data_IF_632326555917
#
_entry.id   IF_632326555917
#
_cell.length_a   1.000
_cell.length_b   1.000
_cell.length_c   1.000
_cell.angle_alpha   90.00
_cell.angle_beta   90.00
_cell.angle_gamma   90.00
#
_symmetry.space_group_name_H-M   'P 1'
#
loop_
_entity.id
_entity.type
_entity.pdbx_description
1 polymer ?
#
# COMPACT_ATOMS: atom_id res chain seq x y z
N UNK A 1 32.33 9.73 18.96
CA UNK A 1 32.82 7.95 18.32
C UNK A 1 31.62 7.04 19.30
N UNK A 2 30.84 6.55 18.30
CA UNK A 2 29.95 5.51 18.81
C UNK A 2 30.42 3.88 18.97
N UNK A 3 31.77 3.51 18.96
CA UNK A 3 32.43 2.59 19.31
C UNK A 3 32.10 1.47 18.64
N UNK A 4 31.44 0.16 18.79
CA UNK A 4 31.46 -0.77 18.35
C UNK A 4 30.47 -0.20 16.52
N UNK A 5 29.61 0.88 16.72
CA UNK A 5 28.64 1.28 16.02
C UNK A 5 29.19 2.20 14.85
N UNK A 6 30.80 2.80 15.36
CA UNK A 6 31.43 3.93 14.09
C UNK A 6 31.57 3.39 12.76
N UNK A 7 31.61 2.02 12.38
CA UNK A 7 32.08 2.00 10.86
C UNK A 7 30.11 2.38 10.34
N UNK A 8 29.64 1.50 11.10
CA UNK A 8 28.02 1.65 10.34
C UNK A 8 28.05 2.85 10.57
N UNK A 9 27.82 3.77 11.54
CA UNK A 9 27.04 5.44 11.58
C UNK A 9 28.16 5.92 10.28
N UNK A 10 29.21 5.59 9.82
CA UNK A 10 29.75 6.22 9.02
C UNK A 10 29.24 5.89 7.47
N UNK A 11 28.71 4.06 7.03
CA UNK A 11 27.94 4.43 6.15
C UNK A 11 26.30 4.16 6.12
N UNK A 12 25.86 4.51 7.01
CA UNK A 12 25.03 5.71 7.29
C UNK A 12 24.80 7.34 6.90
N UNK A 13 25.59 7.74 7.14
CA UNK A 13 25.96 9.02 6.93
C UNK A 13 26.02 9.06 5.27
N UNK A 14 26.88 8.09 4.92
CA UNK A 14 26.92 8.06 3.36
C UNK A 14 26.15 8.05 2.51
N UNK A 15 25.27 7.10 3.21
CA UNK A 15 24.10 6.24 2.25
C UNK A 15 23.30 7.76 2.09
N UNK A 16 22.69 8.64 3.30
CA UNK A 16 22.01 9.56 3.73
C UNK A 16 22.30 10.79 2.45
N UNK A 17 23.86 11.01 2.77
CA UNK A 17 24.67 12.01 1.82
C UNK A 17 24.32 11.85 0.66
N UNK A 18 24.33 10.70 -0.15
CA UNK A 18 23.79 10.42 -1.56
C UNK A 18 22.55 10.21 -1.91
N UNK A 19 21.56 10.16 -0.83
CA UNK A 19 19.93 9.83 -0.68
C UNK A 19 19.64 11.26 -1.34
N UNK A 20 20.52 12.42 -0.93
CA UNK A 20 20.11 14.01 -0.27
C UNK A 20 21.01 14.57 -1.06
N UNK A 21 21.88 13.84 -2.31
CA UNK A 21 22.46 14.91 -3.08
C UNK A 21 23.72 15.98 -2.28
N UNK A 22 24.00 15.80 -1.09
CA UNK A 22 24.54 16.41 0.07
C UNK A 22 25.67 15.87 0.77
N UNK A 23 26.93 16.77 0.94
CA UNK A 23 28.08 16.15 1.28
C UNK A 23 27.94 16.66 2.37
N UNK A 24 27.30 16.53 4.24
CA UNK A 24 27.16 17.32 5.65
C UNK A 24 28.78 17.46 5.74
N UNK A 25 28.55 18.60 6.22
CA UNK A 25 30.19 19.25 7.31
C UNK A 25 30.72 18.65 8.48
N UNK A 26 32.04 18.42 8.72
CA UNK A 26 32.84 18.01 9.47
C UNK A 26 32.79 19.20 10.40
N UNK A 27 32.29 18.83 11.97
CA UNK A 27 31.92 19.48 12.96
C UNK A 27 33.57 19.86 13.73
N UNK A 28 33.71 20.34 14.67
CA UNK A 28 34.85 20.96 15.59
C UNK A 28 35.94 21.26 14.29
N UNK A 29 35.91 21.79 13.57
CA UNK A 29 36.90 22.50 12.77
C UNK A 29 37.62 23.78 12.53
N UNK A 30 38.38 24.05 13.71
CA UNK A 30 38.64 25.48 13.86
C UNK A 30 39.81 25.95 12.72
N UNK A 31 41.23 24.99 12.80
CA UNK A 31 41.99 24.73 11.54
C UNK A 31 42.35 23.56 11.55
N UNK A 32 42.70 23.04 9.93
CA UNK A 32 43.20 21.71 9.71
C UNK A 32 44.22 21.36 10.91
N UNK A 33 44.81 20.66 11.45
CA UNK A 33 45.53 19.30 12.17
C UNK A 33 47.10 19.61 11.10
N UNK A 34 48.30 20.71 11.74
CA UNK A 34 49.52 21.09 11.44
C UNK A 34 50.39 19.85 11.41
N UNK A 35 50.24 18.22 11.71
CA UNK A 35 50.74 17.26 11.70
C UNK A 35 50.38 16.49 10.65
N UNK A 36 49.23 16.99 9.52
CA UNK A 36 49.48 16.54 8.20
C UNK A 36 49.71 17.91 7.15
N UNK A 37 50.45 17.42 6.06
CA UNK A 37 50.62 18.01 5.08
C UNK A 37 49.22 18.22 3.64
N UNK A 38 48.59 19.06 4.20
CA UNK A 38 47.57 19.37 3.77
C UNK A 38 47.59 19.88 1.97
N UNK A 39 48.87 20.30 1.73
CA UNK A 39 49.65 21.09 0.50
C UNK A 39 49.38 20.51 -0.52
N UNK A 40 49.57 19.12 -0.35
CA UNK A 40 49.43 18.13 -1.64
C UNK A 40 48.05 17.87 -2.59
N UNK A 41 46.89 18.69 -1.88
CA UNK A 41 45.40 18.74 -2.70
C UNK A 41 44.88 18.28 -2.90
N UNK A 42 45.38 17.05 -3.03
CA UNK A 42 44.51 15.51 -3.10
C UNK A 42 42.94 15.56 -1.87
N UNK A 43 43.41 15.91 -0.96
CA UNK A 43 42.31 15.46 -0.09
C UNK A 43 41.67 16.88 0.39
N UNK A 44 40.62 17.50 0.94
CA UNK A 44 40.13 18.56 1.83
C UNK A 44 39.34 18.18 2.92
N UNK A 45 39.02 19.17 3.90
CA UNK A 45 38.13 18.92 4.80
C UNK A 45 36.92 19.77 4.37
N UNK A 46 35.83 18.59 4.50
CA UNK A 46 34.54 19.47 4.23
C UNK A 46 33.72 20.46 5.48
N UNK A 47 34.47 21.52 5.85
CA UNK A 47 33.64 22.30 6.95
C UNK A 47 32.92 23.07 6.59
N UNK A 48 31.87 23.23 5.41
CA UNK A 48 30.85 23.34 4.97
C UNK A 48 30.34 22.19 4.25
N UNK A 49 28.57 22.21 4.74
CA UNK A 49 27.75 21.72 3.77
C UNK A 49 27.85 21.60 2.32
N UNK A 50 28.59 20.48 1.34
CA UNK A 50 28.48 20.76 -0.08
C UNK A 50 27.82 20.09 -0.77
N UNK A 51 26.78 20.98 -2.19
CA UNK A 51 26.44 19.72 -2.50
C UNK A 51 26.96 18.35 -3.37
N UNK A 52 26.61 17.68 -3.56
CA UNK A 52 27.00 16.41 -4.69
C UNK A 52 26.70 16.14 -5.82
N UNK A 53 27.37 16.70 -6.86
CA UNK A 53 27.23 16.60 -8.49
C UNK A 53 26.28 15.76 -9.09
N UNK A 54 25.34 15.73 -9.44
CA UNK A 54 24.58 14.79 -9.74
C UNK A 54 25.56 13.78 -11.44
N UNK A 55 24.81 12.41 -11.21
CA UNK A 55 25.23 11.14 -12.00
C UNK A 55 25.21 11.63 -13.09
N UNK A 56 24.96 12.33 -13.71
CA UNK A 56 24.88 13.29 -15.17
C UNK A 56 26.28 13.89 -15.43
N UNK A 57 26.77 14.16 -14.72
CA UNK A 57 28.43 15.33 -14.65
C UNK A 57 29.64 13.93 -14.42
N UNK A 58 29.08 12.86 -13.74
CA UNK A 58 30.65 11.86 -13.59
C UNK A 58 30.49 10.72 -12.77
N UNK A 59 28.86 10.00 -13.35
CA UNK A 59 28.66 9.04 -13.16
C UNK A 59 28.39 8.61 -11.69
N UNK A 60 28.11 7.86 -10.97
CA UNK A 60 27.39 7.18 -9.67
C UNK A 60 27.93 7.91 -8.62
N UNK A 61 27.46 8.39 -7.78
CA UNK A 61 28.01 9.04 -6.61
C UNK A 61 28.83 8.00 -5.91
N UNK A 62 30.20 7.94 -5.13
CA UNK A 62 31.23 7.31 -4.70
C UNK A 62 31.83 7.57 -3.38
N UNK A 63 31.56 7.00 -2.16
CA UNK A 63 32.40 7.24 -1.03
C UNK A 63 33.32 5.75 -0.37
N UNK A 64 34.17 6.11 0.30
CA UNK A 64 34.56 5.23 1.32
C UNK A 64 34.39 5.25 2.78
N UNK A 65 34.16 4.43 3.46
CA UNK A 65 34.26 4.70 4.49
C UNK A 65 35.43 3.70 5.23
N UNK A 66 36.18 4.09 6.10
CA UNK A 66 37.13 3.44 6.86
C UNK A 66 36.73 3.37 8.37
N UNK A 67 37.13 2.52 8.95
CA UNK A 67 36.85 2.38 10.48
C UNK A 67 38.28 1.39 10.96
N UNK A 68 39.08 1.99 11.93
CA UNK A 68 40.26 0.99 12.82
C UNK A 68 39.86 0.96 14.22
N UNK A 69 39.83 -0.35 14.40
CA UNK A 69 39.55 -0.50 15.49
C UNK A 69 41.13 -0.61 16.42
N UNK A 70 40.99 -0.66 17.86
CA UNK A 70 42.40 -0.52 18.85
C UNK A 70 42.93 -1.89 18.86
N UNK A 71 42.40 -2.95 18.29
CA UNK A 71 43.04 -3.95 18.21
C UNK A 71 43.79 -3.90 16.84
N UNK A 72 43.95 -2.70 16.23
CA UNK A 72 44.81 -3.25 15.33
C UNK A 72 44.14 -3.62 13.96
N UNK A 73 42.63 -4.00 13.89
CA UNK A 73 42.04 -4.40 13.12
C UNK A 73 41.19 -3.32 12.62
N UNK A 74 41.66 -3.02 10.79
CA UNK A 74 40.80 -2.20 10.03
C UNK A 74 39.58 -2.69 8.99
N UNK A 75 38.63 -1.69 8.83
CA UNK A 75 38.06 -2.33 7.50
C UNK A 75 37.90 -1.02 6.71
N UNK A 76 37.47 -1.01 5.47
CA UNK A 76 37.46 -0.49 4.55
C UNK A 76 36.50 -0.26 3.19
N UNK A 77 35.16 0.28 3.66
CA UNK A 77 34.47 -0.11 2.34
C UNK A 77 33.72 1.17 1.25
N UNK A 78 33.82 0.88 0.10
CA UNK A 78 33.45 1.66 -1.29
C UNK A 78 31.65 1.62 -1.34
N UNK A 79 31.05 2.67 -1.01
CA UNK A 79 30.03 2.67 -1.48
C UNK A 79 29.45 3.58 -2.56
N UNK A 80 27.98 2.94 -3.50
CA UNK A 80 27.77 3.57 -4.64
C UNK A 80 26.46 3.51 -4.31
N UNK A 81 25.93 5.10 -5.38
CA UNK A 81 24.78 5.38 -5.27
C UNK A 81 24.41 4.04 -6.16
N UNK A 82 22.85 3.66 -5.71
CA UNK A 82 21.74 3.08 -5.88
C UNK A 82 21.56 3.75 -7.73
N UNK A 83 20.70 2.65 -8.95
CA UNK A 83 20.54 3.01 -10.11
C UNK A 83 19.35 3.84 -9.65
N UNK A 84 18.80 4.29 -10.49
CA UNK A 84 17.50 5.58 -10.18
C UNK A 84 16.58 4.34 -10.63
N UNK A 85 15.52 3.90 -9.79
CA UNK A 85 14.40 3.06 -10.24
C UNK A 85 13.01 4.49 -11.09
N UNK A 86 13.03 4.01 -11.86
CA UNK A 86 11.77 5.21 -12.17
C UNK A 86 10.41 4.31 -11.83
N UNK A 87 10.10 5.14 -10.49
CA UNK A 87 8.60 4.84 -9.72
C UNK A 87 7.72 5.15 -10.72
N UNK A 88 7.23 4.21 -11.28
CA UNK A 88 6.11 4.28 -12.51
C UNK A 88 4.95 5.00 -11.72
N UNK A 89 4.46 6.40 -12.20
CA UNK A 89 3.04 7.22 -11.52
C UNK A 89 2.29 7.13 -12.25
N UNK A 90 1.84 5.85 -13.25
CA UNK A 90 0.32 5.52 -13.68
C UNK A 90 0.00 5.48 -12.20
N UNK A 91 -0.51 6.41 -12.17
CA UNK A 91 -1.68 6.34 -10.97
C UNK A 91 -3.23 6.22 -11.53
N UNK A 92 -2.92 4.53 -11.50
CA UNK A 92 -4.62 3.72 -11.88
C UNK A 92 -5.51 4.55 -10.62
N UNK A 93 -6.52 4.84 -10.89
CA UNK A 93 -7.54 5.43 -10.26
C UNK A 93 -8.19 3.94 -9.72
N UNK A 94 -7.49 3.59 -8.78
CA UNK A 94 -7.97 2.41 -8.29
C UNK A 94 -9.22 3.05 -7.45
N UNK A 95 -10.10 2.35 -7.19
CA UNK A 95 -11.63 2.98 -6.86
C UNK A 95 -11.20 2.82 -4.86
N UNK A 96 -12.45 2.29 -4.61
CA UNK A 96 -12.14 2.06 -2.88
C UNK A 96 -10.67 1.31 -2.87
N UNK A 97 -10.07 1.73 -2.04
CA UNK A 97 -9.09 1.22 -1.59
C UNK A 97 -8.97 0.46 0.15
N UNK A 98 -8.37 -0.20 0.52
CA UNK A 98 -8.48 -0.79 2.28
C UNK A 98 -6.74 -0.58 2.18
N UNK A 99 -6.50 0.40 3.55
CA UNK A 99 -5.51 0.42 4.39
C UNK A 99 -5.43 -0.95 5.07
N UNK A 100 -4.76 -1.57 5.33
CA UNK A 100 -4.62 -2.54 6.15
C UNK A 100 -3.46 -1.97 7.16
N UNK A 101 -3.89 -2.67 8.40
CA UNK A 101 -2.74 -1.84 9.84
C UNK A 101 -2.88 -3.09 10.82
N UNK A 102 -1.75 -2.87 11.35
CA UNK A 102 -1.71 -4.16 12.45
C UNK A 102 -0.74 -3.68 13.42
N UNK A 103 -0.77 -4.43 14.97
CA UNK A 103 -0.28 -4.14 15.88
C UNK A 103 0.00 -5.28 16.93
N UNK A 104 0.88 -6.00 17.58
CA UNK A 104 1.14 -7.27 18.70
C UNK A 104 0.04 -7.02 20.14
N UNK A 105 -0.67 -5.73 20.43
CA UNK A 105 -1.54 -5.02 21.43
C UNK A 105 -2.07 -4.15 20.69
N UNK A 106 -2.99 -3.53 21.06
CA UNK A 106 -4.06 -3.12 21.20
C UNK A 106 -3.44 -1.23 21.02
N UNK A 107 -2.70 -1.21 22.37
CA UNK A 107 -2.02 0.28 21.96
C UNK A 107 -0.99 0.08 21.01
N UNK A 108 -0.27 -0.97 20.35
CA UNK A 108 0.45 -0.73 19.45
C UNK A 108 -0.40 -0.51 17.94
N UNK A 109 -1.30 -1.07 17.70
CA UNK A 109 -2.23 -0.82 16.45
C UNK A 109 -2.72 0.62 17.12
N UNK A 110 -2.88 1.60 17.92
CA UNK A 110 -3.74 2.80 17.60
C UNK A 110 -2.34 3.60 17.47
N UNK A 111 -0.93 3.20 18.38
CA UNK A 111 0.22 4.10 17.85
C UNK A 111 0.69 3.80 16.07
N UNK A 112 0.36 2.50 15.58
CA UNK A 112 0.38 2.55 13.85
C UNK A 112 -0.55 3.45 13.14
N UNK A 113 -2.06 3.41 13.69
CA UNK A 113 -2.91 4.60 13.52
C UNK A 113 -2.63 6.15 13.34
N UNK A 114 -2.15 6.47 14.64
CA UNK A 114 -2.12 7.28 14.60
C UNK A 114 -0.49 8.15 13.87
N UNK A 115 0.45 7.03 13.54
CA UNK A 115 1.07 7.36 12.64
C UNK A 115 0.67 7.81 11.53
N UNK A 116 0.19 6.77 10.99
CA UNK A 116 -0.13 6.63 9.67
C UNK A 116 -1.54 8.30 9.16
N UNK A 117 -2.03 8.47 10.37
CA UNK A 117 -2.84 9.80 10.58
C UNK A 117 -1.62 10.91 10.12
N UNK A 118 -0.52 10.88 10.94
CA UNK A 118 0.46 11.94 10.50
C UNK A 118 0.82 12.09 9.37
N UNK A 119 1.21 10.58 8.85
CA UNK A 119 2.03 10.75 7.66
C UNK A 119 1.36 11.18 6.70
N UNK A 120 -0.74 10.85 6.47
CA UNK A 120 -1.39 12.05 5.54
C UNK A 120 -1.48 12.83 5.67
N UNK A 121 -1.81 13.57 7.34
CA UNK A 121 -1.33 15.10 7.24
C UNK A 121 -0.07 15.80 6.83
N UNK A 122 0.89 14.93 7.27
CA UNK A 122 2.22 15.90 6.73
C UNK A 122 2.34 16.12 5.61
N UNK A 123 1.82 15.48 4.67
CA UNK A 123 1.98 15.41 2.84
C UNK A 123 0.73 16.10 2.08
N UNK A 124 0.92 17.16 0.87
CA UNK A 124 0.22 17.36 0.32
C UNK A 124 0.07 16.28 -1.00
N UNK A 125 0.79 15.61 -1.38
CA UNK A 125 0.98 14.81 -2.66
C UNK A 125 1.43 13.03 -1.76
N UNK A 126 0.47 12.27 -2.25
CA UNK A 126 0.36 10.87 -1.57
C UNK A 126 -0.08 9.97 -2.68
N UNK A 127 0.18 8.98 -3.07
CA UNK A 127 0.18 8.10 -3.63
C UNK A 127 -0.75 6.92 -2.63
N UNK A 128 -1.65 7.02 -2.71
CA UNK A 128 -2.71 6.38 -2.03
C UNK A 128 -2.75 4.63 -2.13
N UNK A 129 -2.43 4.41 -3.61
CA UNK A 129 -2.54 3.07 -3.84
C UNK A 129 -1.33 2.33 -3.68
N UNK A 130 -0.10 3.63 -3.51
CA UNK A 130 1.38 3.11 -3.01
C UNK A 130 1.55 2.63 -1.55
N UNK A 131 0.56 3.44 -0.58
CA UNK A 131 0.70 3.27 0.95
C UNK A 131 -0.37 2.03 0.74
N UNK A 132 -1.35 1.51 0.06
CA UNK A 132 -2.45 0.51 0.12
C UNK A 132 -1.37 -0.95 -0.40
N UNK A 133 -0.34 -1.03 -1.01
CA UNK A 133 0.26 -1.91 -1.38
C UNK A 133 1.29 -2.09 -0.41
N UNK A 134 2.24 -1.39 0.11
CA UNK A 134 2.90 -1.48 1.30
C UNK A 134 2.42 -1.58 2.21
N UNK A 135 1.45 -0.93 2.59
CA UNK A 135 0.62 -1.81 4.10
C UNK A 135 0.31 -3.15 4.21
N UNK A 136 -0.61 -3.82 2.17
CA UNK A 136 -0.40 -5.16 2.27
C UNK A 136 0.46 -5.96 1.91
N UNK A 137 1.47 -6.10 1.30
CA UNK A 137 2.28 -7.17 1.33
C UNK A 137 3.98 -6.36 1.70
N UNK A 138 4.11 -5.33 2.42
CA UNK A 138 5.23 -5.05 2.96
C UNK A 138 5.43 -4.30 4.56
N UNK A 139 4.60 -4.77 5.22
CA UNK A 139 4.60 -5.01 6.63
C UNK A 139 4.24 -6.10 7.45
N UNK A 140 5.09 -6.23 8.13
CA UNK A 140 4.46 -7.81 9.45
C UNK A 140 3.01 -7.88 9.93
N UNK A 141 2.39 -8.57 9.80
CA UNK A 141 0.68 -8.90 10.07
C UNK A 141 1.28 -9.24 11.57
N UNK A 142 0.07 -8.50 12.59
CA UNK A 142 -0.27 -9.29 13.53
C UNK A 142 -1.46 -9.45 13.98
N UNK A 143 -1.88 -9.38 15.14
CA UNK A 143 -3.00 -10.06 15.37
C UNK A 143 -4.74 -8.80 15.52
N UNK A 144 -3.85 -7.76 16.31
CA UNK A 144 -4.76 -6.37 16.64
C UNK A 144 -4.57 -5.66 15.27
N UNK A 145 -6.09 -5.63 14.50
CA UNK A 145 -5.93 -5.13 13.09
C UNK A 145 -7.01 -4.21 12.90
N UNK A 146 -6.88 -3.16 12.16
CA UNK A 146 -7.76 -2.06 11.44
C UNK A 146 -7.47 -1.96 10.18
N UNK A 147 -8.70 -2.32 9.52
CA UNK A 147 -8.74 -1.78 8.14
C UNK A 147 -9.51 -0.22 7.78
N UNK A 148 -9.11 0.74 6.77
CA UNK A 148 -9.56 2.07 6.57
C UNK A 148 -9.99 1.94 5.19
N UNK A 149 -10.93 2.33 5.22
CA UNK A 149 -11.48 2.00 3.95
C UNK A 149 -12.01 3.81 2.94
N UNK A 150 -10.97 3.93 1.71
CA UNK A 150 -11.20 5.00 1.31
C UNK A 150 -11.61 5.05 -0.27
N UNK A 151 -12.41 5.64 -0.73
CA UNK A 151 -12.54 6.20 -2.26
C UNK A 151 -11.77 7.30 -2.52
N UNK A 152 -10.89 8.08 -2.11
CA UNK A 152 -10.49 9.41 -2.06
C UNK A 152 -9.57 9.98 -0.57
N UNK A 153 -8.68 10.94 -1.23
CA UNK A 153 -8.01 11.63 -0.02
C UNK A 153 -8.57 11.84 1.67
N UNK A 154 -9.60 12.28 1.10
CA UNK A 154 -10.46 13.24 2.25
C UNK A 154 -11.28 11.96 3.10
N UNK A 155 -11.92 10.87 2.39
CA UNK A 155 -12.11 9.19 3.06
C UNK A 155 -11.11 8.94 3.87
N UNK A 156 -9.86 8.80 3.37
CA UNK A 156 -9.36 8.33 4.57
C UNK A 156 -8.14 9.36 5.79
N UNK A 157 -8.86 10.57 5.15
CA UNK A 157 -8.09 11.15 6.32
C UNK A 157 -9.27 11.04 7.20
N UNK A 158 -10.70 11.46 6.98
CA UNK A 158 -11.85 11.72 8.06
C UNK A 158 -11.78 10.00 8.83
N UNK A 159 -11.94 9.16 7.78
CA UNK A 159 -11.70 7.41 8.45
C UNK A 159 -10.86 7.34 9.48
N UNK A 160 -9.48 7.92 9.37
CA UNK A 160 -8.28 8.02 10.60
C UNK A 160 -8.73 8.82 11.99
N UNK A 161 -9.41 9.98 11.21
CA UNK A 161 -9.45 10.81 12.67
C UNK A 161 -10.89 10.43 13.26
N UNK A 162 -11.60 9.51 12.64
CA UNK A 162 -13.08 8.82 13.52
C UNK A 162 -13.03 7.31 13.83
N UNK A 163 -13.30 7.23 15.00
CA UNK A 163 -13.24 5.72 15.82
C UNK A 163 -14.05 4.73 15.33
N UNK A 164 -15.05 5.12 14.46
CA UNK A 164 -16.18 4.44 13.62
C UNK A 164 -15.75 4.75 12.12
N UNK A 165 -14.99 5.42 11.67
CA UNK A 165 -14.19 5.31 10.44
C UNK A 165 -13.18 4.03 10.00
N UNK A 166 -13.06 3.18 10.80
CA UNK A 166 -12.15 1.53 11.00
C UNK A 166 -12.47 0.13 11.49
N UNK A 167 -12.60 -0.64 10.40
CA UNK A 167 -13.66 -1.91 10.36
C UNK A 167 -12.23 -2.02 11.40
N UNK A 168 -12.49 -2.68 12.76
CA UNK A 168 -11.37 -3.31 13.99
C UNK A 168 -11.64 -4.80 14.33
N UNK A 169 -10.54 -5.57 14.56
CA UNK A 169 -10.56 -6.62 15.27
C UNK A 169 -9.40 -7.35 15.52
N UNK A 170 -9.48 -8.61 16.00
CA UNK A 170 -8.13 -9.60 16.73
C UNK A 170 -8.29 -10.97 15.49
N UNK A 171 -7.64 -11.08 14.72
CA UNK A 171 -7.48 -11.82 14.09
C UNK A 171 -7.06 -13.08 14.85
N UNK A 172 -7.93 -14.57 14.64
CA UNK A 172 -7.66 -15.76 15.43
C UNK A 172 -7.22 -16.51 14.13
N UNK A 173 -6.75 -17.98 14.10
CA UNK A 173 -6.70 -18.68 13.21
C UNK A 173 -8.54 -18.80 12.06
N UNK A 174 -7.74 -18.57 10.93
CA UNK A 174 -9.27 -18.93 10.30
C UNK A 174 -10.07 -20.37 10.09
N UNK A 175 -11.43 -20.33 10.95
CA UNK A 175 -11.60 -21.93 11.05
C UNK A 175 -11.72 -21.78 8.97
N UNK A 176 -12.69 -23.22 9.23
CA UNK A 176 -13.86 -23.27 8.32
C UNK A 176 -14.39 -22.25 7.47
N UNK A 177 -14.55 -21.33 6.20
CA UNK A 177 -15.24 -20.67 5.75
C UNK A 177 -16.80 -21.33 4.58
N UNK A 178 -17.67 -20.69 5.37
CA UNK A 178 -19.06 -20.90 4.67
C UNK A 178 -19.10 -20.27 3.56
N UNK A 179 -19.92 -19.69 2.54
CA UNK A 179 -21.03 -19.02 1.51
C UNK A 179 -22.50 -19.21 2.05
N UNK A 180 -23.14 -17.88 2.43
CA UNK A 180 -24.43 -18.56 2.82
C UNK A 180 -25.28 -17.62 1.66
N UNK A 181 -26.13 -18.02 1.15
CA UNK A 181 -26.80 -17.77 0.03
C UNK A 181 -28.33 -17.61 0.55
N UNK A 182 -28.64 -16.44 0.70
CA UNK A 182 -29.89 -16.19 1.32
C UNK A 182 -31.10 -16.16 0.29
N UNK A 183 -32.66 -16.41 0.58
CA UNK A 183 -33.75 -16.48 -0.34
C UNK A 183 -33.71 -15.03 -0.62
N UNK A 184 -35.20 -14.76 -0.79
CA UNK A 184 -35.72 -13.44 -1.38
C UNK A 184 -35.83 -12.51 -0.12
N UNK A 185 -35.82 -11.17 -0.23
CA UNK A 185 -35.93 -10.05 0.77
C UNK A 185 -34.46 -9.56 1.28
N UNK A 186 -33.75 -9.22 0.83
CA UNK A 186 -32.67 -8.49 0.80
C UNK A 186 -32.11 -7.97 -0.74
N UNK A 187 -32.75 -8.13 -1.48
CA UNK A 187 -32.72 -7.31 -2.79
C UNK A 187 -33.12 -5.71 -2.83
N UNK A 188 -32.51 -4.68 -3.57
CA UNK A 188 -32.77 -3.72 -3.25
C UNK A 188 -32.34 -3.47 -5.07
N UNK A 189 -33.21 -1.85 -5.74
CA UNK A 189 -32.83 -1.12 -6.71
C UNK A 189 -31.49 -0.80 -7.11
N UNK A 190 -31.14 -1.46 -7.92
CA UNK A 190 -29.30 -0.91 -8.50
C UNK A 190 -28.27 -2.10 -8.21
N UNK A 191 -28.83 -2.94 -7.03
CA UNK A 191 -27.82 -3.95 -6.39
C UNK A 191 -26.84 -4.80 -7.07
N UNK A 192 -25.60 -4.32 -7.41
CA UNK A 192 -24.26 -5.12 -8.28
C UNK A 192 -24.09 -3.82 -9.44
N UNK A 193 -24.91 -3.25 -9.85
CA UNK A 193 -24.79 -1.76 -10.78
C UNK A 193 -23.32 -1.66 -10.96
N UNK A 194 -23.04 -0.87 -9.57
CA UNK A 194 -21.27 -0.31 -9.71
C UNK A 194 -20.18 -1.54 -9.96
N UNK A 195 -20.75 -2.74 -9.23
CA UNK A 195 -19.97 -3.72 -9.72
C UNK A 195 -19.57 -4.11 -11.07
N UNK A 196 -20.43 -4.01 -11.97
CA UNK A 196 -20.16 -4.36 -13.67
C UNK A 196 -18.97 -3.62 -13.91
N UNK A 197 -18.75 -2.02 -13.51
CA UNK A 197 -17.83 -1.62 -14.12
C UNK A 197 -16.95 -1.40 -13.54
N UNK A 198 -16.40 -2.06 -12.05
CA UNK A 198 -15.13 -1.78 -11.19
C UNK A 198 -14.80 -3.21 -10.75
N UNK A 199 -15.22 -4.37 -10.98
CA UNK A 199 -15.15 -5.84 -10.98
C UNK A 199 -15.30 -6.36 -12.24
N UNK A 200 -14.33 -7.50 -12.71
CA UNK A 200 -14.24 -7.78 -13.83
C UNK A 200 -14.16 -9.37 -13.73
N UNK A 201 -14.57 -9.47 -12.81
CA UNK A 201 -15.10 -11.14 -12.07
C UNK A 201 -16.27 -11.27 -11.53
N UNK A 202 -16.83 -9.94 -11.49
CA UNK A 202 -18.09 -9.48 -11.16
C UNK A 202 -19.35 -9.93 -12.72
N UNK A 203 -18.61 -9.03 -13.27
CA UNK A 203 -19.14 -8.62 -14.48
C UNK A 203 -18.93 -9.99 -15.51
N UNK A 204 -18.09 -10.41 -15.65
CA UNK A 204 -17.66 -12.10 -16.21
C UNK A 204 -18.87 -13.01 -15.68
N UNK A 205 -18.88 -13.18 -14.24
CA UNK A 205 -19.93 -13.92 -13.99
C UNK A 205 -21.60 -13.36 -14.22
N UNK A 206 -21.82 -12.16 -14.01
CA UNK A 206 -23.39 -11.85 -14.03
C UNK A 206 -23.43 -12.24 -16.11
N UNK A 207 -22.89 -11.81 -16.84
CA UNK A 207 -22.73 -12.10 -18.30
C UNK A 207 -22.70 -13.91 -18.68
N UNK A 208 -21.94 -14.58 -18.05
CA UNK A 208 -22.10 -16.09 -17.92
C UNK A 208 -23.68 -16.31 -17.28
N UNK A 209 -24.21 -15.83 -16.68
CA UNK A 209 -25.54 -16.10 -16.06
C UNK A 209 -26.95 -15.26 -17.07
N UNK A 210 -25.98 -14.14 -17.49
CA UNK A 210 -27.55 -13.58 -18.61
C UNK A 210 -27.24 -14.89 -19.78
N UNK A 211 -26.73 -14.85 -20.33
CA UNK A 211 -25.97 -16.10 -21.42
C UNK A 211 -27.28 -17.29 -21.50
N UNK A 212 -26.77 -17.59 -20.16
CA UNK A 212 -27.65 -19.03 -19.79
C UNK A 212 -28.90 -18.96 -19.41
N UNK A 213 -29.85 -17.92 -19.15
CA UNK A 213 -30.87 -17.29 -18.83
C UNK A 213 -31.59 -16.70 -20.22
N UNK A 214 -31.11 -16.09 -21.02
CA UNK A 214 -31.40 -15.55 -22.38
C UNK A 214 -32.34 -16.53 -22.67
N UNK A 215 -32.24 -17.69 -22.55
CA UNK A 215 -33.48 -18.70 -23.69
C UNK A 215 -34.81 -18.79 -22.75
N UNK A 216 -34.91 -18.64 -21.21
CA UNK A 216 -36.16 -18.89 -20.51
C UNK A 216 -36.63 -17.61 -19.88
N UNK A 217 -36.45 -16.40 -20.62
CA UNK A 217 -36.63 -14.94 -20.15
C UNK A 217 -36.35 -14.13 -21.17
N UNK A 218 -37.61 -13.13 -21.43
CA UNK A 218 -37.58 -12.25 -22.47
C UNK A 218 -37.30 -10.48 -21.96
N UNK A 219 -36.53 -10.56 -20.62
CA UNK A 219 -35.34 -9.51 -20.44
C UNK A 219 -34.08 -9.34 -20.20
N UNK A 220 -33.41 -8.67 -20.03
CA UNK A 220 -31.57 -8.31 -20.22
C UNK A 220 -30.79 -8.36 -18.88
N UNK A 221 -30.49 -9.22 -18.46
CA UNK A 221 -30.15 -9.19 -16.80
C UNK A 221 -28.97 -7.84 -16.35
N UNK A 222 -28.50 -7.69 -17.49
CA UNK A 222 -27.95 -6.16 -17.63
C UNK A 222 -28.71 -4.94 -17.73
N UNK A 223 -29.28 -5.32 -18.05
CA UNK A 223 -30.65 -3.72 -18.40
C UNK A 223 -31.25 -3.82 -16.93
N UNK A 224 -31.66 -4.86 -16.25
CA UNK A 224 -32.51 -4.90 -15.22
C UNK A 224 -31.44 -4.26 -13.59
N UNK A 225 -30.30 -5.15 -13.58
CA UNK A 225 -29.68 -4.28 -12.63
C UNK A 225 -28.95 -3.10 -12.71
N UNK A 226 -28.89 -2.50 -14.23
CA UNK A 226 -28.62 -1.13 -14.72
C UNK A 226 -29.79 -0.06 -14.54
N UNK A 227 -31.22 -0.91 -14.22
CA UNK A 227 -32.20 -0.34 -14.31
C UNK A 227 -32.24 0.89 -15.73
N UNK A 228 -32.49 -0.12 -16.85
CA UNK A 228 -32.24 0.91 -17.78
C UNK A 228 -33.73 1.13 -18.50
N UNK A 229 -34.15 2.41 -18.74
CA UNK A 229 -35.48 2.41 -19.18
C UNK A 229 -36.04 1.08 -20.18
N UNK A 230 -37.11 0.56 -19.41
CA UNK A 230 -38.16 0.15 -20.06
C UNK A 230 -37.57 -1.41 -19.73
N UNK A 231 -36.49 -1.76 -18.89
CA UNK A 231 -36.70 -2.69 -17.90
C UNK A 231 -37.35 -3.53 -17.48
N UNK A 232 -37.80 -4.56 -16.72
CA UNK A 232 -38.79 -4.92 -15.96
C UNK A 232 -38.18 -4.48 -14.00
N UNK A 233 -39.10 -4.59 -13.51
CA UNK A 233 -38.63 -3.83 -12.00
C UNK A 233 -38.69 -5.57 -11.00
N UNK A 234 -37.85 -5.52 -10.05
CA UNK A 234 -37.49 -6.35 -9.15
C UNK A 234 -39.08 -6.73 -8.10
N UNK A 235 -39.76 -6.13 -8.42
CA UNK A 235 -41.56 -6.20 -7.91
C UNK A 235 -41.88 -7.98 -8.30
N UNK A 236 -41.18 -8.31 -9.63
CA UNK A 236 -41.57 -9.51 -10.40
C UNK A 236 -40.89 -10.52 -9.61
N UNK A 237 -41.79 -11.67 -9.39
CA UNK A 237 -41.15 -12.83 -8.57
C UNK A 237 -40.03 -13.86 -9.88
N UNK A 238 -40.52 -13.68 -10.93
CA UNK A 238 -40.27 -14.17 -12.43
C UNK A 238 -38.49 -13.47 -12.54
N UNK A 239 -38.72 -12.20 -11.97
CA UNK A 239 -37.40 -10.93 -12.12
C UNK A 239 -36.36 -11.43 -11.37
N UNK A 240 -36.93 -11.24 -10.15
CA UNK A 240 -36.86 -10.72 -8.82
C UNK A 240 -35.17 -12.39 -8.74
N UNK A 241 -36.26 -12.99 -8.27
CA UNK A 241 -34.85 -14.35 -8.18
C UNK A 241 -33.88 -14.86 -8.56
N UNK A 242 -34.20 -14.92 -10.40
CA UNK A 242 -33.00 -14.99 -11.15
C UNK A 242 -32.06 -13.78 -10.97
N UNK A 243 -32.33 -12.68 -10.72
CA UNK A 243 -31.59 -11.48 -11.30
C UNK A 243 -30.54 -11.75 -9.31
N UNK A 244 -31.20 -12.18 -7.78
CA UNK A 244 -30.55 -12.09 -7.11
C UNK A 244 -29.75 -13.35 -7.30
N UNK A 245 -30.42 -14.15 -7.53
CA UNK A 245 -29.11 -15.85 -7.92
C UNK A 245 -27.87 -15.11 -8.41
N UNK A 246 -28.34 -14.45 -9.46
CA UNK A 246 -27.29 -13.80 -10.62
C UNK A 246 -26.03 -13.00 -9.65
N UNK A 247 -26.69 -12.16 -8.80
CA UNK A 247 -26.00 -11.23 -8.34
C UNK A 247 -25.08 -12.36 -7.03
N UNK A 248 -25.17 -13.05 -6.08
CA UNK A 248 -25.40 -14.00 -5.52
C UNK A 248 -24.08 -14.82 -5.77
N UNK A 249 -24.15 -15.23 -7.28
CA UNK A 249 -22.79 -16.30 -7.82
C UNK A 249 -21.96 -15.13 -8.16
N UNK A 250 -22.38 -14.11 -8.77
CA UNK A 250 -20.95 -13.52 -9.21
C UNK A 250 -20.41 -12.92 -7.68
N UNK A 251 -21.22 -12.11 -6.94
CA UNK A 251 -20.30 -12.04 -5.36
C UNK A 251 -19.58 -13.43 -5.25
N UNK A 252 -19.97 -14.18 -5.35
CA UNK A 252 -19.02 -15.43 -5.18
C UNK A 252 -17.91 -16.10 -5.36
N UNK A 253 -17.82 -15.36 -6.88
CA UNK A 253 -16.66 -15.11 -8.10
C UNK A 253 -15.79 -14.10 -7.63
N UNK A 254 -16.20 -12.84 -7.38
CA UNK A 254 -15.39 -11.77 -6.81
C UNK A 254 -14.61 -12.35 -5.60
N UNK A 255 -15.32 -13.44 -4.02
CA UNK A 255 -14.67 -13.36 -3.27
C UNK A 255 -13.15 -14.72 -3.50
N UNK A 256 -13.91 -15.58 -4.21
CA UNK A 256 -12.83 -16.36 -4.56
C UNK A 256 -11.66 -15.81 -5.71
N UNK A 257 -11.92 -14.77 -6.46
CA UNK A 257 -10.96 -13.83 -6.85
C UNK A 257 -9.66 -13.18 -6.12
N UNK A 258 -10.58 -12.85 -5.09
CA UNK A 258 -9.07 -12.64 -3.59
C UNK A 258 -8.58 -14.02 -3.03
N UNK A 259 -8.96 -14.91 -3.73
CA UNK A 259 -8.46 -15.90 -2.24
C UNK A 259 -9.41 -17.00 -1.66
N UNK A 260 -10.35 -16.38 -1.37
CA UNK A 260 -11.73 -16.91 -0.15
C UNK A 260 -12.36 -18.03 -1.16
N UNK A 261 -11.95 -19.75 -0.51
CA UNK A 261 -12.99 -20.04 -1.00
C UNK A 261 -13.02 -21.19 -0.02
N UNK A 262 -14.96 -21.12 -0.27
CA UNK A 262 -15.68 -21.90 1.05
C UNK A 262 -15.50 -23.49 1.17
N UNK A 263 -15.17 -24.02 1.99
CA UNK A 263 -15.91 -25.49 2.53
C UNK A 263 -17.14 -25.85 2.35
N UNK A 264 -17.91 -24.84 2.47
CA UNK A 264 -19.39 -25.14 2.68
C UNK A 264 -20.31 -24.65 2.18
N UNK A 265 -21.81 -24.29 1.54
CA UNK A 265 -22.50 -23.79 0.97
C UNK A 265 -23.83 -23.98 1.87
N UNK A 266 -24.51 -22.48 2.02
CA UNK A 266 -25.88 -23.20 2.77
C UNK A 266 -26.84 -22.26 1.86
N UNK A 267 -27.95 -22.30 1.24
CA UNK A 267 -29.49 -21.71 1.04
C UNK A 267 -30.24 -21.82 1.54
#
# INVERSE_FOLDING_TARGET
HTQAAAGVSGVIKMVQAMRHGLLPKTLHVDAPSDQIDWSAGTVSLLTEATEWPEKSEGGPRRAAVSSFGISGTNAHVVLEEAPTVETGTEGTSLGTLPWLVSGRTPGALEAQVGRLASYVQSRTEIDHAAVARVLAGGRAEFEHRAVVIGDGPQAFTDALHAPEGLVRGIASGLGRTAFVFPGQGTQWAGMGAELLDSSEEFAASMAACEAALSQYVDWSLEAVVRQAPGAPTLERVDVVQPVTFAVMVSLAAVWKAYGITPQAVIG
#
